data_IF_127436884934
#
_entry.id   IF_127436884934
#
_cell.length_a   1.000
_cell.length_b   1.000
_cell.length_c   1.000
_cell.angle_alpha   90.00
_cell.angle_beta   90.00
_cell.angle_gamma   90.00
#
_symmetry.space_group_name_H-M   'P 1'
#
loop_
_entity.id
_entity.type
_entity.pdbx_description
1 polymer ?
#
# COMPACT_ATOMS: atom_id res chain seq x y z
N UNK A 1 4.76 7.45 2.17
CA UNK A 1 3.64 8.08 1.48
C UNK A 1 2.51 7.01 1.30
N UNK A 2 2.30 6.68 2.28
CA UNK A 2 1.80 5.47 2.66
C UNK A 2 0.58 5.84 3.86
N UNK A 3 -0.97 5.39 4.49
CA UNK A 3 -1.83 5.52 5.16
C UNK A 3 -2.24 4.31 5.49
N UNK A 4 -2.39 4.00 7.10
CA UNK A 4 -2.79 2.31 7.50
C UNK A 4 -4.37 2.57 8.53
N UNK A 5 -4.99 1.98 7.94
CA UNK A 5 -6.35 1.90 8.61
C UNK A 5 -6.88 0.84 8.94
N UNK A 6 -6.84 0.61 10.49
CA UNK A 6 -7.33 -0.27 10.98
C UNK A 6 -9.09 -0.39 10.89
N UNK A 7 -9.85 -1.41 10.04
CA UNK A 7 -11.11 -1.42 9.71
C UNK A 7 -11.42 -2.49 10.64
N UNK A 8 -12.16 -1.93 11.45
CA UNK A 8 -13.34 -2.55 12.29
C UNK A 8 -14.62 -2.70 12.37
N UNK A 9 -15.20 -1.62 11.48
CA UNK A 9 -16.31 -1.52 11.38
C UNK A 9 -17.43 -2.81 10.46
N UNK A 10 -18.10 -3.43 11.48
CA UNK A 10 -18.92 -4.68 10.60
C UNK A 10 -19.55 -4.19 9.51
N UNK A 11 -20.21 -2.82 9.50
CA UNK A 11 -21.85 -3.14 8.31
C UNK A 11 -20.19 -2.15 7.51
N UNK A 12 -19.70 -1.48 7.44
CA UNK A 12 -18.04 -1.48 5.97
C UNK A 12 -17.96 -2.58 5.48
N UNK A 13 -17.35 -3.41 6.49
CA UNK A 13 -17.11 -5.45 6.05
C UNK A 13 -18.22 -5.69 5.25
N UNK A 14 -19.35 -5.63 6.01
CA UNK A 14 -20.32 -6.27 5.12
C UNK A 14 -20.68 -5.41 2.99
N UNK A 15 -20.42 -3.86 3.29
CA UNK A 15 -20.52 -3.21 2.12
C UNK A 15 -19.34 -3.69 1.34
N UNK A 16 -18.28 -4.11 1.70
CA UNK A 16 -17.37 -3.99 0.74
C UNK A 16 -17.49 -5.89 0.27
N UNK A 17 -17.64 -6.58 1.44
CA UNK A 17 -17.65 -8.01 1.05
C UNK A 17 -17.75 -8.68 -0.33
N UNK A 18 -19.11 -7.84 -0.97
CA UNK A 18 -19.91 -8.53 -2.25
C UNK A 18 -18.25 -8.16 -3.74
N UNK A 19 -17.22 -7.57 -3.41
CA UNK A 19 -16.75 -7.34 -3.91
C UNK A 19 -14.88 -7.06 -3.70
N UNK A 20 -14.63 -8.04 -2.46
CA UNK A 20 -13.63 -7.95 -1.70
C UNK A 20 -13.50 -9.88 -1.89
N UNK A 21 -13.89 -10.06 -3.42
CA UNK A 21 -13.57 -12.21 -3.17
C UNK A 21 -12.18 -12.52 -2.08
N UNK A 22 -10.94 -11.52 -2.29
CA UNK A 22 -9.46 -12.56 -1.76
C UNK A 22 -9.79 -12.07 -0.09
N UNK A 23 -10.68 -11.38 0.01
CA UNK A 23 -10.88 -10.94 1.35
C UNK A 23 -12.06 -11.72 2.19
N UNK A 24 -12.73 -12.25 1.52
CA UNK A 24 -14.29 -13.19 1.86
C UNK A 24 -14.02 -13.56 3.49
N UNK A 25 -13.36 -14.59 3.77
CA UNK A 25 -12.86 -15.29 5.36
C UNK A 25 -12.19 -14.18 5.99
N UNK A 26 -11.29 -13.88 5.51
CA UNK A 26 -10.29 -12.55 6.55
C UNK A 26 -11.60 -11.38 6.78
N UNK A 27 -12.70 -10.51 6.37
CA UNK A 27 -13.36 -10.19 7.00
C UNK A 27 -14.10 -10.44 8.28
N UNK A 28 -14.60 -11.48 8.11
CA UNK A 28 -15.36 -12.17 9.68
C UNK A 28 -14.03 -12.55 10.44
N UNK A 29 -13.00 -13.39 10.34
CA UNK A 29 -12.52 -14.46 11.24
C UNK A 29 -11.13 -13.56 11.22
N UNK A 30 -10.78 -12.55 10.51
CA UNK A 30 -9.15 -11.65 10.85
C UNK A 30 -9.64 -11.07 12.63
N UNK A 31 -8.69 -11.08 13.41
CA UNK A 31 -8.72 -10.06 14.44
C UNK A 31 -8.43 -8.79 14.29
N UNK A 32 -7.46 -8.50 13.38
CA UNK A 32 -7.10 -7.66 12.97
C UNK A 32 -7.43 -7.24 11.14
N UNK A 33 -7.83 -6.28 10.70
CA UNK A 33 -8.21 -6.21 9.15
C UNK A 33 -7.59 -4.56 8.64
N UNK A 34 -6.71 -4.71 7.94
CA UNK A 34 -6.03 -3.04 7.84
C UNK A 34 -6.11 -2.76 6.33
N UNK A 35 -6.53 -1.35 5.86
CA UNK A 35 -6.36 -1.30 5.14
C UNK A 35 -5.11 -0.43 4.68
N UNK A 36 -4.68 -0.80 3.56
CA UNK A 36 -2.85 0.28 3.36
C UNK A 36 -3.27 1.13 1.76
N UNK A 37 -3.29 2.41 2.01
CA UNK A 37 -3.36 3.73 1.26
C UNK A 37 -2.39 3.94 1.27
N UNK A 38 -2.17 4.33 -0.43
CA UNK A 38 -1.12 5.30 -1.33
C UNK A 38 -1.18 6.26 -0.95
N UNK A 39 -0.57 7.44 -1.10
CA UNK A 39 -0.70 8.74 -1.74
C UNK A 39 -1.07 8.86 -2.89
N UNK A 40 -2.04 9.60 -2.86
CA UNK A 40 -3.01 10.07 -4.78
C UNK A 40 -1.48 10.64 -5.42
N UNK A 41 -2.00 10.64 -6.73
CA UNK A 41 -1.02 11.34 -7.83
C UNK A 41 -0.58 12.99 -7.16
N UNK A 42 -1.94 13.77 -6.93
CA UNK A 42 -1.99 15.08 -6.51
C UNK A 42 -0.42 15.14 -5.43
N UNK A 43 -0.40 14.38 -4.60
CA UNK A 43 0.58 14.80 -3.18
C UNK A 43 1.77 13.90 -3.72
N UNK A 44 2.16 13.20 -4.60
CA UNK A 44 3.12 12.60 -5.24
C UNK A 44 4.22 12.94 -6.28
N UNK A 45 3.48 14.03 -6.81
CA UNK A 45 4.58 14.64 -7.79
C UNK A 45 5.21 15.74 -7.30
N UNK A 46 6.59 15.27 -7.71
CA UNK A 46 8.03 16.33 -7.41
C UNK A 46 7.29 17.83 -6.57
N UNK A 47 6.51 18.13 -7.22
CA UNK A 47 6.32 19.76 -7.30
C UNK A 47 5.05 19.85 -6.14
N UNK A 48 4.65 18.99 -5.79
CA UNK A 48 3.38 19.05 -4.62
C UNK A 48 3.98 19.91 -3.09
N UNK A 49 2.55 19.97 -2.43
CA UNK A 49 2.84 20.97 -1.36
C UNK A 49 3.40 19.49 -0.27
N UNK A 50 2.52 18.17 -0.23
CA UNK A 50 3.00 17.21 0.65
C UNK A 50 4.46 16.95 0.42
N UNK A 51 5.36 16.55 -0.89
CA UNK A 51 6.54 16.32 -0.68
C UNK A 51 7.16 17.97 -0.28
N UNK A 52 6.99 18.88 -0.63
CA UNK A 52 7.55 20.03 0.09
C UNK A 52 7.89 20.19 1.74
N UNK A 53 6.53 19.69 2.40
CA UNK A 53 5.82 19.85 3.89
C UNK A 53 6.94 18.67 4.47
N UNK A 54 6.84 17.71 3.71
CA UNK A 54 8.18 16.65 4.31
C UNK A 54 8.88 16.91 4.40
N UNK A 55 9.88 17.17 3.63
CA UNK A 55 10.91 18.06 3.04
C UNK A 55 11.51 18.88 4.45
N UNK A 56 11.11 19.86 4.31
CA UNK A 56 10.69 20.97 5.13
C UNK A 56 10.10 20.63 7.00
N UNK A 57 9.89 20.36 6.70
CA UNK A 57 8.65 20.20 8.28
C UNK A 57 9.11 18.41 8.93
N UNK A 58 8.96 17.87 8.14
CA UNK A 58 9.39 16.48 8.61
C UNK A 58 11.12 15.80 9.03
N UNK A 59 11.11 16.24 7.68
CA UNK A 59 12.99 16.10 7.14
C UNK A 59 13.83 16.92 7.99
N UNK A 60 13.24 18.34 8.11
CA UNK A 60 14.17 19.19 8.42
C UNK A 60 15.14 19.69 7.47
N UNK A 61 15.25 19.35 5.93
CA UNK A 61 16.17 19.90 5.19
C UNK A 61 16.24 20.72 5.31
N UNK A 62 17.26 21.57 4.74
CA UNK A 62 17.50 23.13 4.38
C UNK A 62 17.38 23.53 2.95
N UNK A 63 16.66 24.68 2.94
CA UNK A 63 15.66 25.06 1.36
C UNK A 63 16.84 24.98 0.17
N UNK A 64 17.97 24.62 0.03
CA UNK A 64 18.89 24.52 -0.95
C UNK A 64 19.16 23.27 -0.94
N UNK A 65 18.88 22.23 -0.04
CA UNK A 65 18.93 20.87 -0.21
C UNK A 65 17.41 20.56 -0.56
N UNK A 66 16.19 20.79 -0.90
CA UNK A 66 15.06 20.71 -0.57
C UNK A 66 14.98 21.20 -2.50
N UNK A 67 15.31 22.53 -2.84
CA UNK A 67 15.36 22.63 -3.90
C UNK A 67 15.89 21.70 -5.11
N UNK A 68 17.17 21.36 -4.64
CA UNK A 68 18.00 20.14 -5.44
C UNK A 68 17.50 18.90 -5.50
N UNK A 69 17.05 18.37 -4.48
CA UNK A 69 16.46 17.03 -4.22
C UNK A 69 14.57 17.13 -4.76
N UNK A 70 14.00 18.30 -4.87
CA UNK A 70 12.89 18.66 -6.08
C UNK A 70 13.68 18.37 -7.05
N UNK A 71 14.32 19.03 -7.83
CA UNK A 71 14.80 19.15 -9.56
C UNK A 71 15.54 17.54 -9.69
N UNK A 72 16.58 16.56 -8.81
CA UNK A 72 16.63 15.13 -8.95
C UNK A 72 14.88 14.44 -8.68
N UNK A 73 13.92 15.00 -8.32
CA UNK A 73 12.91 14.14 -8.08
C UNK A 73 12.06 14.36 -9.27
N UNK A 74 12.27 15.27 -9.86
CA UNK A 74 11.45 16.06 -11.00
C UNK A 74 12.15 15.05 -12.18
N UNK A 75 13.45 15.20 -12.60
CA UNK A 75 14.38 14.21 -13.50
C UNK A 75 13.65 12.95 -13.15
N UNK A 76 14.05 12.24 -12.14
CA UNK A 76 13.74 10.92 -11.64
C UNK A 76 11.72 10.54 -12.24
N UNK A 77 10.53 11.53 -12.22
CA UNK A 77 9.32 11.17 -12.30
C UNK A 77 8.86 11.29 -13.73
N UNK A 78 9.79 12.53 -14.32
CA UNK A 78 9.67 12.80 -16.04
C UNK A 78 10.58 12.32 -17.19
N UNK A 79 12.01 11.38 -16.38
CA UNK A 79 12.58 10.96 -17.49
C UNK A 79 13.15 9.55 -17.66
N UNK A 80 13.32 9.27 -16.11
CA UNK A 80 14.14 8.10 -15.86
C UNK A 80 12.90 7.22 -15.78
N UNK A 81 11.20 7.06 -14.91
CA UNK A 81 10.39 6.16 -14.59
C UNK A 81 9.10 6.96 -15.71
N UNK A 82 9.62 8.00 -16.09
CA UNK A 82 8.18 8.83 -16.95
C UNK A 82 6.68 8.68 -16.24
N UNK A 83 6.89 8.50 -15.04
CA UNK A 83 5.69 8.83 -14.19
C UNK A 83 4.27 9.44 -14.47
N UNK A 84 4.72 10.10 -15.28
CA UNK A 84 3.66 11.44 -16.14
C UNK A 84 2.88 10.79 -17.83
N UNK A 85 3.65 9.53 -18.46
CA UNK A 85 3.04 9.29 -19.34
C UNK A 85 1.42 8.29 -19.09
N UNK A 86 0.88 8.48 -17.64
CA UNK A 86 -0.47 8.02 -17.83
C UNK A 86 -0.71 8.31 -16.08
N UNK A 87 -2.31 9.21 -15.96
CA UNK A 87 -2.66 9.02 -14.47
C UNK A 87 -2.14 7.72 -13.73
N UNK A 88 -2.01 7.15 -14.18
CA UNK A 88 -1.99 5.27 -13.75
C UNK A 88 -0.39 5.15 -13.26
N UNK A 89 0.51 5.78 -14.42
CA UNK A 89 1.79 5.29 -13.65
C UNK A 89 2.45 6.17 -12.69
N UNK A 90 2.17 7.24 -12.56
CA UNK A 90 2.02 7.78 -10.85
C UNK A 90 1.62 6.83 -9.59
N UNK A 91 0.36 6.71 -9.86
CA UNK A 91 -0.38 6.18 -8.85
C UNK A 91 0.18 4.37 -8.81
N UNK A 92 0.22 4.00 -9.73
CA UNK A 92 0.85 2.53 -9.95
C UNK A 92 1.91 2.34 -9.20
N UNK A 93 3.35 3.21 -9.17
CA UNK A 93 4.33 3.45 -8.64
C UNK A 93 4.25 4.10 -7.35
N UNK A 94 3.33 4.58 -6.84
CA UNK A 94 3.25 5.00 -5.01
C UNK A 94 2.23 3.97 -5.01
N UNK A 95 1.69 3.15 -5.20
CA UNK A 95 1.11 1.82 -4.89
C UNK A 95 2.24 1.10 -4.30
N UNK A 96 3.08 0.59 -5.63
CA UNK A 96 4.59 0.16 -5.16
C UNK A 96 5.25 0.19 -3.99
N UNK A 97 5.13 1.40 -3.28
CA UNK A 97 5.66 1.74 -2.42
C UNK A 97 5.00 0.75 -1.15
N UNK A 98 4.03 0.84 -1.00
CA UNK A 98 3.02 0.35 0.01
C UNK A 98 3.28 -1.10 0.45
N UNK A 99 4.21 -1.97 -0.49
CA UNK A 99 4.65 -3.30 -0.63
C UNK A 99 5.19 -3.19 0.32
N UNK A 100 6.88 -2.47 0.59
CA UNK A 100 7.66 -2.03 1.08
C UNK A 100 7.32 -2.55 2.71
N UNK A 101 6.36 -1.64 3.69
CA UNK A 101 5.56 -1.66 5.24
C UNK A 101 4.74 -2.74 5.20
N UNK A 102 3.83 -3.54 4.08
CA UNK A 102 3.37 -4.44 3.64
C UNK A 102 4.35 -5.91 4.08
N UNK A 103 5.13 -5.91 3.21
CA UNK A 103 6.03 -7.10 3.60
C UNK A 103 6.83 -6.90 5.22
N UNK A 104 7.00 -5.93 5.68
CA UNK A 104 7.47 -5.87 6.77
C UNK A 104 6.41 -6.26 7.99
N UNK A 105 5.05 -5.71 7.79
CA UNK A 105 4.22 -6.40 8.36
C UNK A 105 3.89 -7.76 8.34
N UNK A 106 4.10 -8.42 7.39
CA UNK A 106 4.06 -10.12 7.14
C UNK A 106 5.52 -11.05 7.91
N UNK A 107 5.83 -9.96 7.71
CA UNK A 107 7.52 -10.85 7.96
C UNK A 107 7.53 -10.48 9.91
N UNK A 108 7.02 -9.57 10.35
CA UNK A 108 6.66 -9.23 11.82
C UNK A 108 6.04 -10.10 12.21
N UNK A 109 4.78 -10.40 11.62
CA UNK A 109 3.45 -11.11 12.19
C UNK A 109 3.85 -12.54 12.51
N UNK A 110 4.80 -12.84 11.41
CA UNK A 110 5.51 -14.78 11.30
C UNK A 110 6.23 -15.20 12.08
N UNK A 111 7.39 -13.65 12.50
CA UNK A 111 8.06 -13.31 13.95
C UNK A 111 7.68 -13.80 15.05
N UNK A 112 6.19 -13.07 15.31
CA UNK A 112 5.36 -13.50 16.48
C UNK A 112 4.50 -14.22 16.82
N UNK A 113 4.85 -15.25 15.65
CA UNK A 113 3.51 -16.86 15.85
C UNK A 113 2.47 -16.41 15.03
N UNK A 114 2.07 -14.65 14.48
CA UNK A 114 1.00 -14.34 14.17
C UNK A 114 0.34 -14.51 12.56
N UNK A 115 -0.50 -15.60 11.75
CA UNK A 115 -1.03 -15.75 11.42
C UNK A 115 -1.15 -14.33 10.23
N UNK A 116 -0.86 -13.95 8.67
CA UNK A 116 -1.47 -12.93 8.33
C UNK A 116 -1.42 -13.29 6.73
N UNK A 117 -2.31 -12.40 5.65
CA UNK A 117 -2.40 -12.71 4.68
C UNK A 117 -2.27 -11.16 3.97
N UNK A 118 -1.96 -11.48 3.02
CA UNK A 118 -1.94 -10.12 1.79
C UNK A 118 -3.38 -10.32 1.05
N UNK A 119 -4.15 -8.91 0.55
CA UNK A 119 -5.00 -9.19 -0.36
C UNK A 119 -4.92 -8.29 -1.40
N UNK A 120 -5.29 -9.05 -2.45
CA UNK A 120 -5.19 -7.69 -3.76
C UNK A 120 -6.38 -8.83 -4.14
N UNK A 121 -7.53 -9.36 -3.89
CA UNK A 121 -8.79 -10.09 -4.44
C UNK A 121 -9.96 -9.24 -4.24
N UNK A 122 -9.65 -7.95 -4.94
CA UNK A 122 -10.88 -7.07 -5.20
C UNK A 122 -11.67 -6.23 -5.92
N UNK A 123 -12.48 -5.85 -6.49
CA UNK A 123 -12.94 -5.04 -7.25
C UNK A 123 -12.57 -3.47 -6.74
N UNK A 124 -11.16 -2.95 -7.11
CA UNK A 124 -10.88 -2.09 -6.70
C UNK A 124 -11.60 -0.79 -6.43
N UNK A 125 -12.09 -0.31 -7.45
CA UNK A 125 -13.39 0.76 -7.82
C UNK A 125 -14.68 1.04 -7.44
N UNK A 126 -15.50 -0.38 -6.79
CA UNK A 126 -16.19 -0.52 -6.16
C UNK A 126 -15.97 -0.21 -4.18
N UNK A 127 -15.04 -1.25 -4.56
CA UNK A 127 -14.49 -0.83 -2.90
C UNK A 127 -14.10 0.33 -2.77
N UNK A 128 -13.44 1.09 -3.32
CA UNK A 128 -12.99 2.52 -2.94
C UNK A 128 -14.55 3.40 -2.89
N UNK A 129 -14.83 3.24 -3.68
CA UNK A 129 -16.44 4.06 -3.91
C UNK A 129 -17.19 3.83 -2.45
N UNK A 130 -17.33 2.65 -1.90
CA UNK A 130 -17.96 2.24 -0.57
C UNK A 130 -16.98 3.14 0.35
N UNK A 131 -15.78 3.03 0.15
CA UNK A 131 -14.72 3.50 1.43
C UNK A 131 -14.82 4.98 1.45
N UNK A 132 -15.10 5.39 0.77
CA UNK A 132 -15.22 6.98 0.10
C UNK A 132 -16.22 7.51 0.57
N UNK A 133 -17.90 6.84 0.24
CA UNK A 133 -18.99 7.01 0.66
C UNK A 133 -19.30 7.10 2.14
N UNK A 134 -18.19 6.02 3.20
CA UNK A 134 -18.88 5.87 4.63
C UNK A 134 -17.35 6.72 4.52
N UNK A 135 -16.90 7.59 4.37
CA UNK A 135 -15.71 8.59 4.88
C UNK A 135 -14.61 8.36 5.61
N UNK A 136 -14.43 6.67 4.81
CA UNK A 136 -13.13 6.14 5.68
C UNK A 136 -11.65 6.74 4.82
N UNK A 137 -11.52 7.62 3.99
CA UNK A 137 -10.55 8.44 3.84
C UNK A 137 -11.10 9.46 3.09
N UNK A 138 -10.31 10.34 2.63
CA UNK A 138 -10.15 11.48 1.37
C UNK A 138 -9.47 10.96 0.16
N UNK A 139 -10.27 11.04 -0.56
CA UNK A 139 -9.79 10.41 -2.05
C UNK A 139 -8.67 11.61 -2.69
N UNK A 140 -8.81 12.49 -2.53
CA UNK A 140 -7.82 13.81 -2.88
C UNK A 140 -6.27 13.57 -2.80
N UNK A 141 -6.19 12.46 -1.44
CA UNK A 141 -4.96 12.32 -0.79
C UNK A 141 -4.71 11.73 -0.58
N UNK A 142 -5.72 10.09 -0.77
CA UNK A 142 -5.10 8.73 -0.74
C UNK A 142 -6.09 7.65 -1.79
N UNK A 143 -5.89 6.96 -2.06
CA UNK A 143 -6.11 5.68 -2.59
C UNK A 143 -5.99 4.20 -1.76
N UNK A 144 -6.68 3.29 -2.33
CA UNK A 144 -6.48 2.06 -1.64
C UNK A 144 -5.16 1.21 -2.56
N UNK A 145 -4.61 0.80 -1.96
CA UNK A 145 -3.64 -0.02 -2.46
C UNK A 145 -3.82 -2.13 -2.51
N UNK A 146 -3.85 -1.73 -0.75
CA UNK A 146 -3.59 -3.17 -1.11
C UNK A 146 -4.26 -3.24 0.83
N UNK A 147 -4.60 -4.64 0.88
CA UNK A 147 -5.05 -4.69 2.22
C UNK A 147 -4.43 -5.90 3.01
N UNK A 148 -4.09 -5.83 4.30
CA UNK A 148 -3.67 -7.76 5.03
C UNK A 148 -4.68 -7.35 6.72
N UNK A 149 -4.42 -8.63 6.18
CA UNK A 149 -5.39 -9.29 7.89
C UNK A 149 -4.68 -10.13 8.34
N UNK A 150 -4.95 -10.10 10.29
CA UNK A 150 -4.21 -10.62 10.96
C UNK A 150 -4.97 -11.58 11.89
N UNK A 151 -4.47 -12.57 12.42
CA UNK A 151 -5.60 -13.55 13.19
C UNK A 151 -4.75 -14.97 13.50
N UNK A 152 -4.78 -16.16 14.05
CA UNK A 152 -4.88 -17.12 14.28
C UNK A 152 -5.48 -18.27 12.93
N UNK A 153 -4.79 -19.15 12.35
CA UNK A 153 -5.58 -20.08 11.83
C UNK A 153 -6.11 -20.87 12.30
N UNK A 154 -7.52 -21.46 12.03
CA UNK A 154 -8.06 -22.55 12.90
C UNK A 154 -7.77 -23.70 11.90
N UNK A 155 -7.21 -24.10 11.01
CA UNK A 155 -6.83 -24.94 9.90
C UNK A 155 -5.19 -25.49 10.18
N UNK A 156 -4.92 -26.96 9.58
CA UNK A 156 -3.43 -27.00 9.32
C UNK A 156 -3.20 -26.40 8.41
N UNK A 157 -1.63 -26.26 8.46
CA UNK A 157 -0.86 -25.41 7.39
C UNK A 157 -0.88 -26.49 5.84
N UNK A 158 -0.88 -25.55 5.10
CA UNK A 158 -0.24 -26.78 3.91
C UNK A 158 1.22 -26.40 3.62
N UNK A 159 1.77 -27.56 3.68
CA UNK A 159 3.72 -27.55 3.35
C UNK A 159 3.70 -25.98 2.60
N UNK A 160 4.48 -25.46 2.50
CA UNK A 160 4.84 -24.29 1.88
C UNK A 160 6.05 -24.94 0.69
N UNK A 161 5.05 -24.32 -0.59
CA UNK A 161 5.96 -24.64 -2.06
C UNK A 161 6.82 -23.63 -2.10
N UNK A 162 7.95 -23.63 -2.41
CA UNK A 162 9.04 -22.28 -3.70
C UNK A 162 9.81 -23.59 -4.90
N UNK A 163 9.66 -22.18 -5.52
CA UNK A 163 10.86 -23.04 -6.52
C UNK A 163 11.78 -22.93 -6.62
N UNK A 164 12.96 -23.47 -7.00
CA UNK A 164 14.59 -24.15 -6.77
C UNK A 164 15.13 -22.63 -6.23
N UNK A 165 16.53 -22.11 -5.43
CA UNK A 165 16.92 -21.25 -5.63
C UNK A 165 17.45 -20.51 -6.57
N UNK A 166 17.93 -21.20 -7.44
CA UNK A 166 18.91 -21.17 -8.70
C UNK A 166 17.98 -20.42 -9.73
N UNK A 167 16.34 -20.86 -9.79
CA UNK A 167 15.15 -20.11 -10.50
C UNK A 167 14.90 -18.39 -10.16
N UNK A 168 15.29 -18.45 -9.20
CA UNK A 168 14.92 -17.09 -8.29
C UNK A 168 16.55 -16.05 -8.40
N UNK A 169 17.34 -16.51 -8.01
CA UNK A 169 18.63 -16.19 -7.90
C UNK A 169 19.78 -16.35 -8.16
N UNK A 170 20.20 -15.28 -8.82
CA UNK A 170 22.11 -15.23 -9.89
C UNK A 170 22.56 -14.82 -9.17
N UNK A 171 23.86 -15.13 -9.27
CA UNK A 171 25.02 -14.36 -8.95
C UNK A 171 26.13 -14.17 -10.48
N UNK A 172 26.35 -12.74 -10.44
CA UNK A 172 27.08 -12.61 -11.96
C UNK A 172 28.22 -11.58 -11.16
N UNK A 173 29.50 -12.22 -11.40
CA UNK A 173 31.02 -12.12 -11.36
C UNK A 173 31.33 -11.08 -12.57
#
# INVERSE_FOLDING_TARGET
PWKFILLNNKKIKEKIRPYAWGAEKALDGASHFVLILARSNQDMRYDSDYLQYIMKEVQKFPDEMIEQRREKFRNFQENDFKLFESERALLDWTCKQTYIPLANMLTAAAILGVDSTSIEGFNKEKVEEILISEGVYDPEHFRLSCMIAFGYTNRDHRPKTRRKLEEVWQLVD
#
